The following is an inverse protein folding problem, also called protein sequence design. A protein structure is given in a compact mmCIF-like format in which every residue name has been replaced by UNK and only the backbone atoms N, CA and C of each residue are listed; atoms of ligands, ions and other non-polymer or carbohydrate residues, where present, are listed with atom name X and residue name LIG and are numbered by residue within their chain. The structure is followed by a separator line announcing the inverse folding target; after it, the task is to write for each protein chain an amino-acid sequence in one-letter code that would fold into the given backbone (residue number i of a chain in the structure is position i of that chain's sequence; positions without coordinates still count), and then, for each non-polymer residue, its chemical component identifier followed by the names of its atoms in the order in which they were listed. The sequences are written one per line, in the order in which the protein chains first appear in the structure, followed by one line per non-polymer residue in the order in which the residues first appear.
data_IF_160617812634
#
_entry.id   IF_160617812634
#
_cell.length_a   1.000
_cell.length_b   1.000
_cell.length_c   1.000
_cell.angle_alpha   90.00
_cell.angle_beta   90.00
_cell.angle_gamma   90.00
#
_symmetry.space_group_name_H-M   'P 1'
#
loop_
_entity.id
_entity.type
_entity.pdbx_description
1 polymer ?
#
# COMPACT_ATOMS: atom_id res chain seq x y z
N UNK A 1 -45.33 -12.37 -11.70
CA UNK A 1 -44.10 -12.89 -11.00
C UNK A 1 -43.42 -11.40 -10.87
N UNK A 2 -44.05 -10.64 -9.33
CA UNK A 2 -43.05 -9.62 -8.92
C UNK A 2 -41.73 -10.37 -8.76
N UNK A 3 -40.35 -10.11 -8.88
CA UNK A 3 -39.29 -10.20 -8.46
C UNK A 3 -39.49 -8.55 -7.23
N UNK A 4 -39.30 -9.07 -6.39
CA UNK A 4 -38.69 -8.57 -5.32
C UNK A 4 -37.01 -8.15 -5.50
N UNK A 5 -36.42 -7.22 -5.94
CA UNK A 5 -35.20 -6.92 -5.49
C UNK A 5 -34.95 -6.66 -3.90
N UNK A 6 -34.81 -7.23 -3.38
CA UNK A 6 -34.31 -7.21 -2.13
C UNK A 6 -32.94 -6.25 -2.48
N UNK A 7 -33.51 -4.68 -1.85
CA UNK A 7 -32.08 -3.96 -2.21
C UNK A 7 -31.45 -4.17 -0.70
N UNK A 8 -30.54 -5.11 -1.01
CA UNK A 8 -29.48 -5.58 -0.01
C UNK A 8 -28.45 -4.03 0.61
N UNK A 9 -28.40 -3.91 1.72
CA UNK A 9 -27.25 -2.94 1.71
C UNK A 9 -25.98 -3.34 1.31
N UNK A 10 -25.18 -2.18 0.53
CA UNK A 10 -24.34 -2.95 -0.32
C UNK A 10 -23.10 -3.33 0.04
N UNK A 11 -22.55 -4.44 -0.76
CA UNK A 11 -21.35 -5.32 -0.04
C UNK A 11 -20.46 -4.48 -0.21
N UNK A 12 -19.27 -4.75 0.20
CA UNK A 12 -17.73 -4.33 0.42
C UNK A 12 -17.59 -4.25 -1.09
N UNK A 13 -17.28 -5.12 -2.21
CA UNK A 13 -17.29 -4.86 -3.45
C UNK A 13 -17.98 -3.65 -4.07
N UNK A 14 -19.31 -3.58 -3.79
CA UNK A 14 -20.48 -2.70 -4.12
C UNK A 14 -19.50 -1.18 -4.11
N UNK A 15 -19.49 -1.42 -2.38
CA UNK A 15 -18.59 0.40 -2.37
C UNK A 15 -17.25 0.71 -2.78
N UNK A 16 -16.38 -0.27 -3.12
CA UNK A 16 -15.59 -0.13 -3.90
C UNK A 16 -15.74 0.25 -5.34
N UNK A 17 -16.50 -0.60 -5.83
CA UNK A 17 -16.90 -0.53 -7.42
C UNK A 17 -17.49 1.17 -7.57
N UNK A 18 -18.11 1.39 -6.63
CA UNK A 18 -19.01 2.95 -6.36
C UNK A 18 -18.03 3.88 -6.37
N UNK A 19 -16.94 3.80 -5.44
CA UNK A 19 -15.76 4.46 -5.40
C UNK A 19 -14.67 4.65 -6.38
N UNK A 20 -14.50 3.90 -7.07
CA UNK A 20 -13.84 3.75 -8.18
C UNK A 20 -13.95 4.43 -9.14
N UNK A 21 -15.68 4.09 -9.65
CA UNK A 21 -16.69 5.19 -10.32
C UNK A 21 -16.92 6.42 -10.24
N UNK A 22 -16.65 6.33 -9.19
CA UNK A 22 -16.72 7.98 -8.47
C UNK A 22 -15.75 8.74 -8.82
N UNK A 23 -14.30 8.62 -8.58
CA UNK A 23 -12.94 9.07 -8.94
C UNK A 23 -13.19 9.07 -10.64
N UNK A 24 -13.40 8.10 -11.30
CA UNK A 24 -12.95 8.15 -13.10
C UNK A 24 -14.48 8.77 -13.24
N UNK A 25 -15.35 9.56 -13.06
CA UNK A 25 -15.92 10.10 -13.36
C UNK A 25 -16.01 11.59 -13.13
N UNK A 26 -15.12 12.04 -11.91
CA UNK A 26 -14.33 13.21 -11.32
C UNK A 26 -15.48 13.44 -10.90
N UNK A 27 -16.16 12.67 -10.03
CA UNK A 27 -17.17 13.18 -8.71
C UNK A 27 -16.59 12.58 -7.13
N UNK A 28 -15.69 13.52 -7.19
CA UNK A 28 -14.85 13.79 -6.07
C UNK A 28 -15.07 13.92 -4.50
N UNK A 29 -16.28 14.43 -4.49
CA UNK A 29 -17.13 14.51 -3.18
C UNK A 29 -18.12 13.74 -3.46
N UNK A 30 -18.54 12.86 -4.00
CA UNK A 30 -19.38 11.40 -3.83
C UNK A 30 -18.12 10.00 -3.21
N UNK A 31 -17.19 10.42 -3.84
CA UNK A 31 -15.85 9.67 -3.48
C UNK A 31 -16.12 9.69 -2.23
N UNK A 32 -15.43 10.47 -1.85
CA UNK A 32 -15.21 11.21 -0.33
C UNK A 32 -16.21 10.89 0.47
N UNK A 33 -17.67 10.69 0.10
CA UNK A 33 -18.47 10.21 0.87
C UNK A 33 -18.38 8.91 0.65
N UNK A 34 -18.08 8.13 0.51
CA UNK A 34 -18.20 6.47 0.39
C UNK A 34 -17.08 6.33 1.43
N UNK A 35 -15.89 7.10 1.79
CA UNK A 35 -14.89 6.94 2.61
C UNK A 35 -15.37 6.58 4.23
N UNK A 36 -14.02 6.24 4.97
CA UNK A 36 -14.53 5.80 6.43
C UNK A 36 -14.35 7.58 7.73
N UNK A 37 -13.91 8.27 7.26
CA UNK A 37 -13.69 9.58 7.73
C UNK A 37 -13.50 10.27 7.07
N UNK A 38 -14.77 11.06 5.98
CA UNK A 38 -14.58 12.12 5.37
C UNK A 38 -14.22 13.45 5.61
N UNK A 39 -14.68 13.74 6.97
CA UNK A 39 -14.46 15.02 7.73
C UNK A 39 -12.84 15.03 8.18
N UNK A 40 -12.09 14.00 8.65
CA UNK A 40 -11.01 13.99 9.01
C UNK A 40 -9.69 14.47 8.21
N UNK A 41 -10.21 13.94 6.33
CA UNK A 41 -8.98 13.75 5.76
C UNK A 41 -9.76 14.63 4.61
N UNK A 42 -10.26 15.46 4.68
CA UNK A 42 -10.98 16.10 3.26
C UNK A 42 -9.97 16.81 2.27
N UNK A 43 -9.40 17.61 3.22
CA UNK A 43 -8.34 18.46 2.31
C UNK A 43 -7.46 17.74 1.57
N UNK A 44 -6.76 16.65 2.33
CA UNK A 44 -5.80 15.74 1.69
C UNK A 44 -6.49 15.23 0.90
N UNK A 45 -7.55 14.67 0.38
CA UNK A 45 -8.29 13.72 0.02
C UNK A 45 -8.38 14.81 -1.49
N UNK A 46 -9.14 15.65 -1.28
CA UNK A 46 -9.10 17.07 -2.59
C UNK A 46 -8.12 17.17 -3.38
N UNK A 47 -7.06 17.37 -2.53
CA UNK A 47 -5.43 17.74 -2.98
C UNK A 47 -4.84 16.42 -3.55
N UNK A 48 -5.02 15.42 -3.15
CA UNK A 48 -4.55 13.97 -4.16
C UNK A 48 -5.41 13.99 -5.46
N UNK A 49 -6.63 13.93 -5.06
CA UNK A 49 -7.39 14.03 -6.27
C UNK A 49 -7.57 15.01 -7.25
N UNK A 50 -7.20 15.91 -6.99
CA UNK A 50 -7.19 17.12 -7.99
C UNK A 50 -7.00 16.83 -9.46
N UNK A 51 -6.40 16.05 -10.22
CA UNK A 51 -5.60 15.62 -11.48
C UNK A 51 -6.73 14.92 -11.84
N UNK A 52 -7.00 14.80 -12.79
CA UNK A 52 -7.82 13.78 -13.61
C UNK A 52 -7.23 12.19 -13.25
N UNK A 53 -5.54 12.48 -13.79
CA UNK A 53 -4.37 11.14 -14.38
C UNK A 53 -4.22 10.32 -12.69
N UNK A 54 -4.51 11.22 -11.57
CA UNK A 54 -3.95 10.37 -10.11
C UNK A 54 -5.57 9.87 -9.77
N UNK A 55 -6.93 10.40 -10.28
CA UNK A 55 -8.14 9.56 -9.99
C UNK A 55 -8.13 8.17 -11.23
N UNK A 56 -7.98 8.26 -12.23
CA UNK A 56 -7.80 7.44 -13.43
C UNK A 56 -6.73 5.99 -12.67
N UNK A 57 -5.86 6.34 -12.16
CA UNK A 57 -5.22 5.10 -11.75
C UNK A 57 -5.32 4.95 -10.59
N UNK A 58 -5.93 5.44 -9.42
CA UNK A 58 -6.38 5.06 -8.37
C UNK A 58 -7.78 4.22 -8.56
N UNK A 59 -8.57 4.89 -9.16
CA UNK A 59 -9.84 3.74 -9.71
C UNK A 59 -9.48 2.70 -10.53
N UNK A 60 -8.52 2.80 -11.39
CA UNK A 60 -8.06 1.63 -12.00
C UNK A 60 -7.28 0.65 -10.80
N UNK A 61 -6.08 1.06 -9.80
CA UNK A 61 -5.69 -0.03 -8.91
C UNK A 61 -7.19 -0.92 -7.83
N UNK A 62 -7.91 0.22 -7.66
CA UNK A 62 -9.17 -0.12 -6.85
C UNK A 62 -10.14 -1.14 -7.21
N UNK A 63 -9.80 -1.09 -8.77
CA UNK A 63 -10.80 -2.19 -9.58
C UNK A 63 -10.03 -3.54 -9.72
N UNK A 64 -8.77 -3.57 -10.09
CA UNK A 64 -7.87 -4.23 -9.85
C UNK A 64 -7.81 -5.66 -8.62
N UNK A 65 -8.17 -4.66 -7.71
CA UNK A 65 -8.56 -5.12 -5.98
C UNK A 65 -9.59 -5.55 -5.76
N UNK A 66 -10.51 -5.53 -6.89
CA UNK A 66 -11.96 -6.07 -6.25
C UNK A 66 -11.58 -7.94 -6.05
N UNK A 67 -11.14 -8.37 -6.98
CA UNK A 67 -11.01 -9.52 -6.96
C UNK A 67 -10.17 -10.15 -5.80
N UNK A 68 -9.57 -9.23 -5.38
CA UNK A 68 -8.40 -9.53 -3.80
C UNK A 68 -9.57 -9.35 -2.60
N UNK A 69 -10.31 -8.44 -2.32
CA UNK A 69 -11.09 -7.99 -1.41
C UNK A 69 -11.70 -9.33 -0.56
N UNK A 70 -12.38 -10.15 -1.22
CA UNK A 70 -12.47 -11.04 -0.53
C UNK A 70 -11.14 -11.77 -0.33
N UNK A 71 -10.00 -11.91 -0.36
CA UNK A 71 -8.65 -12.32 0.09
C UNK A 71 -7.83 -11.21 0.92
N UNK A 72 -8.17 -10.17 1.62
CA UNK A 72 -7.81 -8.47 2.30
C UNK A 72 -6.38 -8.47 1.43
N UNK A 73 -7.26 -7.51 0.65
CA UNK A 73 -6.34 -6.00 0.05
C UNK A 73 -5.37 -5.66 0.91
N UNK A 74 -4.31 -5.13 0.69
CA UNK A 74 -2.90 -3.85 1.36
C UNK A 74 -3.16 -2.44 1.16
N UNK A 75 -3.86 -2.35 0.01
CA UNK A 75 -3.79 -0.74 -0.37
C UNK A 75 -5.29 -0.48 -0.30
N UNK A 76 -6.31 -1.05 -0.03
CA UNK A 76 -7.77 -1.14 -0.17
C UNK A 76 -8.59 -1.24 1.38
N UNK A 77 -8.60 -0.75 2.30
CA UNK A 77 -9.38 -0.98 3.49
C UNK A 77 -10.98 -1.11 3.19
N UNK A 78 -11.57 -1.73 3.53
CA UNK A 78 -12.75 -1.31 3.64
C UNK A 78 -13.53 -2.16 5.05
N UNK A 79 -13.91 -1.38 5.60
CA UNK A 79 -14.46 -1.34 7.00
C UNK A 79 -15.62 -1.27 6.45
N UNK A 80 -16.42 -2.04 8.27
CA UNK A 80 -17.68 -2.21 8.40
C UNK A 80 -17.92 -0.90 9.56
N UNK A 81 -18.52 0.12 9.08
CA UNK A 81 -19.39 1.34 9.88
C UNK A 81 -20.41 1.15 10.36
N UNK A 82 -21.31 1.65 11.31
CA UNK A 82 -22.49 2.00 11.83
C UNK A 82 -23.26 2.28 10.21
N UNK A 83 -22.87 3.19 9.47
CA UNK A 83 -22.93 3.49 8.45
C UNK A 83 -23.21 2.81 7.32
N UNK A 84 -22.32 1.31 7.65
CA UNK A 84 -22.33 0.65 6.36
C UNK A 84 -21.07 0.40 5.91
N UNK A 85 -20.79 -0.78 5.12
CA UNK A 85 -19.23 -0.76 4.46
C UNK A 85 -18.60 0.70 3.74
N UNK A 86 -17.27 1.52 4.03
CA UNK A 86 -16.10 2.05 3.73
C UNK A 86 -15.48 1.87 3.54
N UNK A 87 -14.56 2.71 2.52
CA UNK A 87 -13.50 2.90 2.09
C UNK A 87 -12.62 3.66 3.18
N UNK A 88 -11.63 2.98 3.82
CA UNK A 88 -9.85 3.47 4.36
C UNK A 88 -9.46 3.77 3.50
N UNK A 89 -9.06 4.42 2.87
CA UNK A 89 -7.64 5.50 2.01
C UNK A 89 -6.85 4.41 3.22
N UNK A 90 -5.98 3.58 3.16
CA UNK A 90 -4.67 4.33 3.46
C UNK A 90 -3.82 5.31 3.10
N UNK A 91 -3.04 5.99 4.31
CA UNK A 91 -2.35 6.99 3.87
C UNK A 91 -1.41 6.85 2.49
N UNK A 92 -1.02 7.53 1.54
CA UNK A 92 -0.12 7.30 0.49
C UNK A 92 1.00 6.75 0.92
N UNK A 93 1.83 6.79 2.13
CA UNK A 93 2.62 5.78 2.54
C UNK A 93 2.06 4.68 3.36
N UNK A 94 1.07 4.22 3.47
CA UNK A 94 0.69 3.30 4.57
C UNK A 94 0.96 1.69 3.29
N UNK A 95 0.77 1.68 2.56
CA UNK A 95 1.29 0.58 1.45
C UNK A 95 3.00 0.54 1.08
N UNK A 96 3.96 1.66 1.39
CA UNK A 96 4.97 1.52 1.28
C UNK A 96 5.64 0.79 3.02
N UNK A 97 5.14 1.56 3.62
CA UNK A 97 5.20 1.09 5.18
C UNK A 97 4.88 0.07 5.03
N UNK A 98 3.90 -0.79 4.87
CA UNK A 98 3.46 -2.12 5.22
C UNK A 98 4.40 -3.05 4.15
N UNK A 99 4.85 -2.72 3.23
CA UNK A 99 5.75 -3.44 2.87
C UNK A 99 7.14 -3.64 2.66
N UNK A 100 7.69 -2.11 3.32
CA UNK A 100 9.01 -2.57 4.02
C UNK A 100 8.61 -3.56 5.51
N UNK A 101 7.50 -3.03 6.39
CA UNK A 101 7.04 -4.01 7.48
C UNK A 101 7.40 -5.24 7.16
N UNK A 102 7.02 -6.25 6.06
CA UNK A 102 6.96 -7.10 5.92
C UNK A 102 8.21 -7.98 5.55
N UNK A 103 8.80 -6.86 4.62
CA UNK A 103 10.35 -7.38 4.09
C UNK A 103 11.30 -7.55 5.77
N UNK A 104 10.70 -6.85 6.66
CA UNK A 104 11.90 -6.63 8.15
C UNK A 104 11.31 -7.72 8.69
N UNK A 105 10.14 -8.01 8.56
CA UNK A 105 9.66 -9.19 9.81
C UNK A 105 10.06 -10.44 8.43
N UNK A 106 10.02 -10.70 7.41
CA UNK A 106 10.68 -11.69 6.37
C UNK A 106 11.73 -12.26 6.92
N UNK A 107 12.92 -11.09 6.41
CA UNK A 107 14.47 -11.00 6.62
C UNK A 107 14.91 -11.32 8.29
N UNK A 108 14.31 -11.07 9.46
CA UNK A 108 14.39 -11.05 11.02
C UNK A 108 14.02 -12.94 10.72
N UNK A 109 12.45 -13.31 10.35
CA UNK A 109 12.25 -14.32 11.15
C UNK A 109 13.02 -15.54 9.76
N UNK A 110 14.00 -15.23 8.70
CA UNK A 110 14.86 -15.81 7.75
C UNK A 110 14.02 -16.41 7.33
N UNK A 111 12.96 -15.71 6.57
CA UNK A 111 12.15 -16.70 5.52
C UNK A 111 12.20 -15.96 4.42
N UNK A 112 13.74 -16.24 3.81
CA UNK A 112 14.65 -15.58 2.31
C UNK A 112 13.88 -15.75 0.92
N UNK A 113 12.76 -16.72 0.88
CA UNK A 113 12.05 -16.15 -0.27
C UNK A 113 11.09 -15.18 -0.21
N UNK A 114 10.45 -15.29 1.07
CA UNK A 114 9.28 -14.06 1.05
C UNK A 114 10.00 -12.75 1.17
N UNK A 115 10.97 -12.51 1.96
CA UNK A 115 11.98 -11.43 2.07
C UNK A 115 12.68 -11.15 0.59
N UNK A 116 13.07 -12.38 -0.13
CA UNK A 116 13.59 -12.06 -2.10
C UNK A 116 12.61 -11.58 -2.78
N UNK A 117 10.86 -11.64 -2.21
CA UNK A 117 9.77 -11.34 -3.06
C UNK A 117 9.52 -10.03 -2.63
N UNK A 118 9.92 -9.41 -2.07
CA UNK A 118 9.81 -8.29 -1.59
C UNK A 118 10.95 -6.91 -1.63
N UNK A 119 11.78 -7.42 -2.78
CA UNK A 119 13.13 -6.56 -3.24
C UNK A 119 12.33 -6.06 -4.47
N UNK A 120 12.98 -5.44 -4.88
CA UNK A 120 12.37 -4.43 -6.36
C UNK A 120 13.81 -5.48 -7.29
N UNK A 121 13.02 -5.03 -8.67
CA UNK A 121 13.77 -6.37 -10.00
C UNK A 121 15.18 -6.33 -10.27
N UNK A 122 15.52 -5.24 -9.90
CA UNK A 122 17.24 -5.12 -10.23
C UNK A 122 18.06 -5.77 -9.01
N UNK A 123 17.28 -6.19 -7.57
CA UNK A 123 17.72 -6.71 -6.59
C UNK A 123 17.59 -8.15 -6.32
N UNK A 124 16.22 -8.38 -6.90
CA UNK A 124 15.68 -10.02 -7.32
C UNK A 124 16.48 -10.65 -8.87
N UNK A 125 17.15 -9.81 -9.51
CA UNK A 125 17.94 -10.07 -10.78
C UNK A 125 19.17 -10.88 -10.05
N UNK A 126 19.75 -9.71 -9.07
CA UNK A 126 20.89 -10.02 -8.20
C UNK A 126 21.19 -11.23 -7.29
N UNK A 127 20.51 -11.83 -6.76
CA UNK A 127 20.19 -12.18 -5.80
C UNK A 127 19.52 -13.58 -5.89
N UNK A 128 19.68 -14.98 -5.58
CA UNK A 128 19.00 -15.64 -5.13
C UNK A 128 17.90 -15.48 -3.59
N UNK A 129 17.14 -16.27 -3.31
CA UNK A 129 17.02 -16.43 -1.55
C UNK A 129 18.06 -16.89 -0.41
N UNK A 130 18.66 -18.00 -1.38
CA UNK A 130 19.49 -18.68 -0.70
C UNK A 130 21.19 -17.68 -0.52
N UNK A 131 21.25 -16.96 -1.55
CA UNK A 131 22.74 -16.11 -1.38
C UNK A 131 22.32 -15.08 -0.81
N UNK A 132 20.51 -14.24 -0.89
CA UNK A 132 20.15 -13.54 0.07
C UNK A 132 20.55 -13.64 1.79
N UNK A 133 20.30 -14.68 2.21
CA UNK A 133 20.29 -15.39 3.22
C UNK A 133 21.29 -15.14 4.21
N UNK A 134 22.02 -16.23 3.24
CA UNK A 134 24.15 -16.66 3.17
C UNK A 134 24.42 -14.59 3.25
N UNK A 135 24.58 -13.77 2.32
CA UNK A 135 24.92 -12.23 2.83
C UNK A 135 24.58 -11.97 3.72
N UNK A 136 23.28 -11.91 4.33
CA UNK A 136 22.75 -11.52 5.37
C UNK A 136 23.77 -12.23 6.80
N UNK A 137 23.76 -13.58 6.61
CA UNK A 137 24.56 -13.84 7.63
C UNK A 137 25.82 -13.51 7.99
N UNK A 138 26.37 -13.27 6.74
CA UNK A 138 27.93 -12.92 6.55
C UNK A 138 28.32 -11.47 6.98
N UNK A 139 27.15 -10.27 6.56
CA UNK A 139 27.30 -9.33 7.26
C UNK A 139 26.99 -8.76 8.43
N UNK A 140 28.12 -8.54 9.27
CA UNK A 140 27.93 -8.40 10.35
C UNK A 140 27.40 -7.14 10.68
N UNK A 141 26.31 -5.97 9.95
CA UNK A 141 26.00 -4.77 10.31
C UNK A 141 24.37 -5.18 9.74
N UNK A 142 23.99 -6.42 9.30
CA UNK A 142 22.91 -6.97 9.16
C UNK A 142 21.65 -6.35 9.34
N UNK A 143 22.09 -7.06 10.77
CA UNK A 143 20.91 -7.14 11.76
C UNK A 143 20.69 -5.41 12.43
N UNK A 144 21.50 -4.75 12.35
CA UNK A 144 21.28 -3.38 13.19
C UNK A 144 20.89 -2.20 11.95
N UNK A 145 21.05 -3.03 10.67
CA UNK A 145 20.37 -2.12 9.25
C UNK A 145 18.92 -2.79 9.40
N UNK A 146 18.70 -3.60 9.48
CA UNK A 146 17.12 -3.69 10.29
C UNK A 146 16.31 -3.26 10.56
N UNK A 147 17.02 -3.31 12.34
CA UNK A 147 16.84 -2.74 13.53
C UNK A 147 16.60 -0.82 13.22
N UNK A 148 17.62 -0.28 12.62
CA UNK A 148 17.57 1.08 12.16
C UNK A 148 16.03 1.21 11.00
N UNK A 149 16.09 0.41 10.00
CA UNK A 149 14.96 0.79 9.64
C UNK A 149 13.62 0.54 10.40
N UNK A 150 13.28 -0.80 10.99
CA UNK A 150 12.41 -0.85 11.73
C UNK A 150 12.09 0.12 12.88
N UNK A 151 13.36 0.75 13.82
CA UNK A 151 12.72 1.96 14.32
C UNK A 151 12.31 3.46 13.51
N UNK A 152 13.04 3.62 12.35
CA UNK A 152 12.61 4.36 11.22
C UNK A 152 10.62 4.39 11.01
N UNK A 153 10.15 3.30 11.28
CA UNK A 153 8.94 3.28 9.98
C UNK A 153 8.01 4.22 11.21
N UNK A 154 8.00 4.57 11.61
CA UNK A 154 6.53 5.50 12.12
C UNK A 154 7.75 7.25 11.77
N UNK A 155 8.55 7.53 11.34
CA UNK A 155 9.19 8.21 10.65
C UNK A 155 8.42 8.94 9.72
N UNK A 156 9.11 10.48 9.10
CA UNK A 156 8.88 11.20 7.76
C UNK A 156 8.80 10.05 6.04
N UNK A 157 8.02 10.10 6.10
CA UNK A 157 8.55 9.18 4.37
C UNK A 157 7.76 10.29 3.68
N UNK A 158 8.80 10.12 2.31
CA UNK A 158 8.54 11.26 1.30
C UNK A 158 8.50 10.39 -0.06
N UNK A 159 7.52 11.26 -0.56
CA UNK A 159 7.23 10.62 -1.55
C UNK A 159 7.23 10.89 -2.78
N UNK A 160 7.67 10.42 -4.28
CA UNK A 160 7.80 10.96 -5.20
C UNK A 160 7.72 10.18 -6.46
N UNK A 161 6.67 10.26 -7.14
CA UNK A 161 6.20 9.78 -8.30
C UNK A 161 5.71 8.09 -7.63
N UNK A 162 6.93 7.38 -8.21
CA UNK A 162 6.43 5.56 -8.05
C UNK A 162 7.57 5.46 -6.87
N UNK A 163 8.65 6.42 -6.39
CA UNK A 163 9.34 6.01 -5.40
C UNK A 163 8.51 6.78 -3.88
N UNK A 164 9.08 6.10 -2.58
CA UNK A 164 9.05 6.23 -1.42
C UNK A 164 10.25 5.87 -0.79
N UNK A 165 11.12 6.89 0.27
CA UNK A 165 11.55 7.37 0.89
C UNK A 165 11.74 7.38 2.21
N UNK A 166 12.27 6.53 2.70
CA UNK A 166 12.28 6.85 4.89
C UNK A 166 13.47 6.81 5.30
N UNK A 167 13.76 8.13 5.50
CA UNK A 167 14.63 9.01 5.92
C UNK A 167 15.42 8.31 7.24
N UNK A 168 16.45 7.47 7.66
CA UNK A 168 17.12 6.85 8.23
C UNK A 168 18.29 7.75 9.18
N UNK A 169 18.51 8.64 8.95
CA UNK A 169 19.08 9.90 9.54
C UNK A 169 20.51 9.59 9.42
N UNK A 170 21.05 10.42 8.91
CA UNK A 170 22.50 10.56 8.55
C UNK A 170 22.89 10.72 7.03
N UNK A 171 22.08 10.87 6.48
CA UNK A 171 21.78 10.89 4.76
C UNK A 171 21.67 9.92 4.26
N UNK A 172 21.41 8.56 5.33
CA UNK A 172 20.86 7.45 4.81
C UNK A 172 19.28 7.12 4.72
N UNK A 173 18.86 6.40 3.90
CA UNK A 173 17.59 6.16 3.70
C UNK A 173 17.07 4.53 3.50
N UNK A 174 15.83 4.24 3.80
CA UNK A 174 15.25 3.36 2.67
C UNK A 174 14.68 4.05 1.46
N UNK A 175 14.90 2.96 0.41
CA UNK A 175 13.84 3.07 -0.55
C UNK A 175 13.20 2.29 -1.55
N UNK A 176 12.13 2.62 -1.46
CA UNK A 176 11.09 1.39 -2.22
C UNK A 176 10.74 2.16 -3.12
N UNK A 177 10.10 1.05 -4.45
CA UNK A 177 9.78 1.88 -5.53
C UNK A 177 8.59 0.50 -5.80
N UNK A 178 7.31 1.16 -6.45
CA UNK A 178 6.21 0.73 -6.95
C UNK A 178 6.57 0.10 -7.82
N UNK A 179 6.25 -1.55 -7.94
CA UNK A 179 5.63 -2.27 -9.53
C UNK A 179 4.79 -2.49 -8.91
N UNK A 180 4.72 -3.62 -10.47
CA UNK A 180 3.11 -4.48 -10.48
C UNK A 180 2.98 -5.42 -9.28
N UNK A 181 2.33 -4.97 -8.41
CA UNK A 181 1.67 -5.90 -7.12
C UNK A 181 2.03 -4.99 -5.99
N UNK A 182 2.50 -3.88 -6.30
CA UNK A 182 2.97 -3.26 -4.77
C UNK A 182 4.39 -2.73 -4.62
N UNK A 183 4.56 -1.98 -3.38
CA UNK A 183 5.78 -1.53 -3.36
C UNK A 183 7.20 -3.07 -3.06
N UNK A 184 8.14 -2.70 -3.75
CA UNK A 184 9.16 -3.18 -3.28
C UNK A 184 10.17 -2.30 -2.69
N UNK A 185 11.57 -3.25 -1.55
CA UNK A 185 12.41 -3.06 -1.04
C UNK A 185 13.81 -2.46 -2.33
N UNK A 186 13.97 -1.28 -2.60
CA UNK A 186 14.92 -1.03 -3.74
C UNK A 186 16.53 -0.87 -3.07
N UNK A 187 16.64 0.11 -1.73
CA UNK A 187 17.72 -0.06 -0.83
C UNK A 187 17.45 0.20 0.54
N UNK A 188 18.36 -0.62 1.30
CA UNK A 188 18.46 -0.34 2.56
C UNK A 188 19.87 -0.42 3.01
N UNK A 189 19.97 1.16 3.53
CA UNK A 189 21.39 1.43 3.87
C UNK A 189 21.72 1.73 5.16
#
# INVERSE_FOLDING_TARGET
MLLCACAGRPGPGDVAERYARALREGHVEDALALTAEPEAGAEAFRARYASAEARAERAAEVRAELPQLEARSPQLLLVQTPAGWRVREAGADAAPRAALERFLEAAEAGRWPEAWSLLAGPLRARYTPERLGADFRAEPLARERLQRARAALPGPLVLEGAEARLELGQGRAVRLVREDGGYRVAALE
#
